data_IF_861165780508
#
_entry.id   IF_861165780508
#
_cell.length_a   1.000
_cell.length_b   1.000
_cell.length_c   1.000
_cell.angle_alpha   90.00
_cell.angle_beta   90.00
_cell.angle_gamma   90.00
#
_symmetry.space_group_name_H-M   'P 1'
#
loop_
_entity.id
_entity.type
_entity.pdbx_description
1 polymer ?
#
# COMPACT_ATOMS: atom_id res chain seq x y z
N UNK A 1 -74.87 -30.51 -5.17
CA UNK A 1 -74.11 -31.54 -5.79
C UNK A 1 -72.45 -30.78 -5.28
N UNK A 2 -72.01 -30.04 -4.92
CA UNK A 2 -70.81 -29.89 -4.40
C UNK A 2 -70.64 -30.61 -3.24
N UNK A 3 -71.07 -30.77 -1.99
CA UNK A 3 -70.75 -32.00 -1.54
C UNK A 3 -70.58 -33.32 -1.99
N UNK A 4 -71.36 -33.89 -2.81
CA UNK A 4 -70.70 -35.42 -2.69
C UNK A 4 -69.63 -35.34 -3.56
N UNK A 5 -69.39 -34.60 -4.64
CA UNK A 5 -68.08 -34.36 -5.33
C UNK A 5 -67.05 -34.62 -4.35
N UNK A 6 -66.89 -33.66 -3.30
CA UNK A 6 -65.60 -33.69 -2.12
C UNK A 6 -65.78 -35.02 -1.67
N UNK A 7 -66.83 -35.43 -1.66
CA UNK A 7 -67.07 -36.59 -0.51
C UNK A 7 -66.16 -37.92 -1.31
N UNK A 8 -66.91 -37.97 -2.83
CA UNK A 8 -65.91 -38.66 -3.29
C UNK A 8 -64.58 -38.65 -4.12
N UNK A 9 -64.05 -37.08 -4.17
CA UNK A 9 -62.78 -37.18 -4.13
C UNK A 9 -61.40 -37.68 -3.04
N UNK A 10 -62.19 -37.32 -1.69
CA UNK A 10 -61.75 -37.57 -0.56
C UNK A 10 -61.31 -39.60 -0.50
N UNK A 11 -62.69 -40.34 -0.38
CA UNK A 11 -62.91 -41.55 -0.42
C UNK A 11 -62.10 -42.00 -1.95
N UNK A 12 -61.75 -41.46 -3.10
CA UNK A 12 -60.39 -41.54 -3.65
C UNK A 12 -59.15 -41.88 -3.67
N UNK A 13 -58.73 -40.67 -3.08
CA UNK A 13 -57.43 -40.41 -2.05
C UNK A 13 -57.54 -41.23 -1.38
N UNK A 14 -58.56 -41.74 -0.20
CA UNK A 14 -58.00 -42.62 0.50
C UNK A 14 -57.73 -43.99 0.41
N UNK A 15 -58.39 -43.73 -0.66
CA UNK A 15 -58.19 -45.58 -1.49
C UNK A 15 -57.08 -46.07 -1.88
N UNK A 16 -56.58 -44.55 -2.31
CA UNK A 16 -55.33 -44.63 -3.14
C UNK A 16 -53.98 -43.69 -2.45
N UNK A 17 -54.22 -43.93 -1.68
CA UNK A 17 -53.27 -43.06 -0.61
C UNK A 17 -51.48 -43.20 -1.45
N UNK A 18 -51.00 -44.19 -1.50
CA UNK A 18 -49.65 -44.30 -1.81
C UNK A 18 -49.51 -43.51 -3.20
N UNK A 19 -50.33 -43.84 -4.11
CA UNK A 19 -49.98 -42.68 -5.37
C UNK A 19 -50.39 -41.79 -4.84
N UNK A 20 -51.33 -40.85 -4.40
CA UNK A 20 -51.47 -39.80 -4.04
C UNK A 20 -50.55 -39.05 -3.00
N UNK A 21 -49.93 -39.92 -2.18
CA UNK A 21 -48.67 -39.20 -1.49
C UNK A 21 -47.45 -38.79 -2.71
N UNK A 22 -47.28 -40.28 -2.89
CA UNK A 22 -46.01 -39.93 -4.27
C UNK A 22 -46.10 -38.96 -5.38
N UNK A 23 -47.25 -38.39 -6.18
CA UNK A 23 -47.44 -37.87 -6.74
C UNK A 23 -47.61 -35.87 -5.80
N UNK A 24 -48.06 -35.99 -4.74
CA UNK A 24 -48.01 -35.19 -3.64
C UNK A 24 -46.70 -34.47 -3.44
N UNK A 25 -45.94 -35.44 -2.94
CA UNK A 25 -44.35 -35.50 -2.87
C UNK A 25 -43.68 -35.13 -3.94
N UNK A 26 -43.92 -35.42 -5.00
CA UNK A 26 -43.27 -35.14 -6.86
C UNK A 26 -43.59 -33.56 -6.88
N UNK A 27 -44.44 -32.99 -6.59
CA UNK A 27 -45.70 -31.81 -6.76
C UNK A 27 -44.74 -30.97 -5.59
N UNK A 28 -44.45 -31.05 -4.74
CA UNK A 28 -44.17 -30.52 -3.26
C UNK A 28 -42.47 -30.37 -3.36
N UNK A 29 -41.52 -31.15 -3.86
CA UNK A 29 -40.10 -31.17 -4.27
C UNK A 29 -39.93 -30.37 -5.58
N UNK A 30 -40.93 -30.37 -6.51
CA UNK A 30 -40.37 -29.13 -7.67
C UNK A 30 -40.85 -28.07 -7.39
N UNK A 31 -42.09 -27.49 -6.60
CA UNK A 31 -42.31 -26.26 -5.99
C UNK A 31 -41.59 -26.22 -5.21
N UNK A 32 -41.18 -26.28 -4.70
CA UNK A 32 -40.19 -26.43 -3.35
C UNK A 32 -38.56 -26.06 -3.51
N UNK A 33 -38.23 -27.05 -4.22
CA UNK A 33 -36.76 -26.69 -4.95
C UNK A 33 -36.85 -25.33 -6.03
N UNK A 34 -37.67 -25.30 -6.86
CA UNK A 34 -38.11 -23.98 -7.86
C UNK A 34 -37.95 -22.88 -6.85
N UNK A 35 -38.99 -22.75 -5.42
CA UNK A 35 -39.33 -21.69 -4.69
C UNK A 35 -37.76 -21.35 -3.97
N UNK A 36 -37.55 -22.55 -3.63
CA UNK A 36 -36.06 -22.17 -3.14
C UNK A 36 -34.85 -21.45 -3.57
N UNK A 37 -34.88 -22.09 -5.13
CA UNK A 37 -33.87 -21.41 -6.16
C UNK A 37 -34.20 -20.06 -6.33
N UNK A 38 -35.25 -19.37 -6.50
CA UNK A 38 -35.70 -18.22 -6.73
C UNK A 38 -35.51 -17.18 -5.72
N UNK A 39 -35.80 -18.24 -4.33
CA UNK A 39 -35.72 -16.89 -3.35
C UNK A 39 -34.06 -16.50 -2.96
N UNK A 40 -33.63 -18.18 -3.29
CA UNK A 40 -32.02 -17.41 -3.02
C UNK A 40 -31.09 -16.20 -3.31
N UNK A 41 -31.36 -16.01 -4.69
CA UNK A 41 -31.03 -14.21 -5.19
C UNK A 41 -31.10 -13.43 -4.62
N UNK A 42 -32.73 -13.31 -4.33
CA UNK A 42 -32.95 -12.15 -3.39
C UNK A 42 -32.29 -12.26 -1.82
N UNK A 43 -32.41 -13.03 -1.49
CA UNK A 43 -31.61 -13.15 0.10
C UNK A 43 -30.69 -13.45 0.31
N UNK A 44 -29.55 -13.26 -0.60
CA UNK A 44 -27.79 -13.52 -0.89
C UNK A 44 -27.91 -11.98 -1.18
N UNK A 45 -28.50 -10.97 -1.82
CA UNK A 45 -28.64 -10.05 -2.36
C UNK A 45 -28.74 -9.28 -0.92
N UNK A 46 -29.71 -9.21 -0.59
CA UNK A 46 -30.08 -8.47 0.94
C UNK A 46 -29.05 -8.72 1.54
N UNK A 47 -29.05 -9.71 2.10
CA UNK A 47 -27.58 -10.36 3.15
C UNK A 47 -26.27 -9.29 3.07
N UNK A 48 -25.92 -9.44 1.22
CA UNK A 48 -25.01 -8.39 1.39
C UNK A 48 -24.94 -7.38 1.54
N UNK A 49 -26.33 -7.17 0.92
CA UNK A 49 -26.56 -4.98 1.36
C UNK A 49 -26.56 -4.71 2.91
N UNK A 50 -27.29 -5.55 3.58
CA UNK A 50 -27.30 -5.04 5.02
C UNK A 50 -26.07 -5.68 5.76
N UNK A 51 -24.99 -6.09 5.18
CA UNK A 51 -23.97 -6.43 5.58
C UNK A 51 -22.60 -5.18 4.75
N UNK A 52 -22.74 -5.01 3.69
CA UNK A 52 -22.27 -3.76 3.22
C UNK A 52 -22.17 -2.25 3.92
N UNK A 53 -23.96 -2.20 4.11
CA UNK A 53 -24.16 -1.11 4.98
C UNK A 53 -23.43 -0.96 6.18
N UNK A 54 -23.86 -2.05 7.17
CA UNK A 54 -23.08 -2.40 8.14
C UNK A 54 -21.29 -2.35 8.41
N UNK A 55 -20.96 -2.56 7.80
CA UNK A 55 -19.04 -2.08 7.26
C UNK A 55 -19.25 -0.84 6.97
N UNK A 56 -19.92 -0.10 6.40
CA UNK A 56 -19.96 1.12 5.40
C UNK A 56 -18.71 0.86 4.29
N UNK A 57 -19.11 -0.29 3.75
CA UNK A 57 -18.55 -0.52 2.49
C UNK A 57 -18.25 0.50 1.50
N UNK A 58 -16.99 1.07 0.59
CA UNK A 58 -16.85 2.23 0.11
C UNK A 58 -18.37 1.59 -1.34
N UNK A 59 -18.38 2.61 -2.06
CA UNK A 59 -18.59 2.65 -3.53
C UNK A 59 -17.95 2.96 -4.53
N UNK A 60 -16.64 3.18 -4.47
CA UNK A 60 -15.81 3.51 -5.71
C UNK A 60 -13.70 3.61 -4.58
N UNK A 61 -13.60 2.42 -5.10
CA UNK A 61 -12.47 2.32 -4.98
C UNK A 61 -11.35 2.46 -5.92
N UNK A 62 -10.20 3.90 -5.70
CA UNK A 62 -9.09 4.62 -6.50
C UNK A 62 -8.02 4.34 -6.18
N UNK A 63 -7.29 3.42 -7.18
CA UNK A 63 -5.79 3.00 -7.04
C UNK A 63 -5.14 3.90 -7.56
N UNK A 64 -3.54 4.47 -7.20
CA UNK A 64 -2.54 4.53 -8.14
C UNK A 64 -1.30 4.17 -7.53
N UNK A 65 -0.63 3.91 -9.01
CA UNK A 65 0.64 3.78 -9.10
C UNK A 65 1.59 4.21 -8.48
N UNK A 66 1.19 5.79 -8.30
CA UNK A 66 2.56 6.82 -8.27
C UNK A 66 1.88 7.36 -6.83
N UNK A 67 0.48 6.69 -5.99
CA UNK A 67 0.36 6.96 -4.95
C UNK A 67 -0.85 8.03 -5.33
N UNK A 68 -1.55 8.59 -3.84
CA UNK A 68 -2.83 9.15 -3.58
C UNK A 68 -2.09 10.11 -2.77
N UNK A 69 -2.36 11.76 -2.76
CA UNK A 69 -1.97 12.86 -2.12
C UNK A 69 -3.15 13.37 -1.38
N UNK A 70 -3.33 13.75 -0.39
CA UNK A 70 -4.02 14.55 0.66
C UNK A 70 -4.86 15.75 -0.80
N UNK A 71 -3.99 16.25 -1.77
CA UNK A 71 -4.60 17.43 -2.43
C UNK A 71 -6.06 16.48 -3.38
N UNK A 72 -5.21 15.33 -3.65
CA UNK A 72 -6.08 13.91 -4.24
C UNK A 72 -7.54 14.15 -3.69
N UNK A 73 -7.47 13.23 -2.63
CA UNK A 73 -8.72 13.23 -1.41
C UNK A 73 -9.37 14.51 -1.60
N UNK A 74 -9.11 15.88 -1.39
CA UNK A 74 -9.47 17.19 -1.99
C UNK A 74 -10.35 17.25 -2.82
N UNK A 75 -9.52 17.01 -3.86
CA UNK A 75 -10.46 17.18 -5.07
C UNK A 75 -11.15 16.15 -5.77
N UNK A 76 -11.27 15.23 -5.10
CA UNK A 76 -12.80 14.10 -4.87
C UNK A 76 -13.28 14.78 -4.18
N UNK A 77 -13.08 14.69 -3.01
CA UNK A 77 -14.14 15.27 -1.83
C UNK A 77 -15.24 16.27 -2.87
N UNK A 78 -14.46 17.01 -3.22
CA UNK A 78 -15.30 18.69 -3.77
C UNK A 78 -16.29 17.89 -4.83
N UNK A 79 -16.20 17.11 -5.45
CA UNK A 79 -16.94 16.46 -6.60
C UNK A 79 -18.50 16.18 -6.25
N UNK A 80 -19.30 16.80 -6.59
CA UNK A 80 -20.98 16.94 -6.34
C UNK A 80 -21.36 15.37 -6.30
N UNK A 81 -21.64 15.33 -5.72
CA UNK A 81 -22.20 13.68 -5.16
C UNK A 81 -21.46 12.13 -4.56
N UNK A 82 -20.23 13.21 -3.96
CA UNK A 82 -19.34 12.38 -3.28
C UNK A 82 -19.77 12.64 -1.95
N UNK A 83 -19.91 11.84 -0.90
CA UNK A 83 -20.37 11.93 0.28
C UNK A 83 -19.35 12.22 1.41
N UNK A 84 -18.19 11.40 0.96
CA UNK A 84 -16.66 11.53 1.84
C UNK A 84 -15.33 10.79 0.71
N UNK A 85 -14.79 10.78 1.11
CA UNK A 85 -13.36 10.32 0.25
C UNK A 85 -12.09 9.68 1.40
N UNK A 86 -11.62 8.90 1.75
CA UNK A 86 -11.13 8.27 2.74
C UNK A 86 -9.54 8.16 1.97
N UNK A 87 -8.20 8.35 2.31
CA UNK A 87 -6.61 7.80 1.75
C UNK A 87 -6.30 6.80 2.54
N UNK A 88 -6.11 5.44 2.26
CA UNK A 88 -6.16 4.65 2.88
C UNK A 88 -4.52 4.04 2.41
N UNK A 89 -3.59 3.84 3.71
CA UNK A 89 -2.24 3.23 3.70
C UNK A 89 -2.63 2.18 3.96
N UNK A 90 -1.72 0.89 2.63
CA UNK A 90 -1.53 -0.73 3.32
C UNK A 90 -0.04 -1.06 2.78
N UNK A 91 0.36 -1.93 2.91
CA UNK A 91 1.56 -2.46 2.70
C UNK A 91 1.84 -4.16 3.29
N UNK A 92 2.16 -4.72 2.12
CA UNK A 92 2.96 -6.31 2.49
C UNK A 92 4.00 -6.40 3.42
N UNK A 93 3.86 -6.95 3.98
CA UNK A 93 5.27 -7.55 5.14
C UNK A 93 5.30 -8.90 5.29
N UNK A 94 6.56 -9.52 5.34
CA UNK A 94 6.52 -10.81 6.12
C UNK A 94 5.77 -11.09 7.81
N UNK A 95 5.38 -11.61 8.24
CA UNK A 95 4.72 -11.70 9.20
C UNK A 95 5.34 -12.63 10.15
N UNK A 96 6.05 -13.32 11.44
CA UNK A 96 5.90 -14.06 12.36
C UNK A 96 4.60 -14.23 13.06
N UNK A 97 4.20 -15.30 13.25
CA UNK A 97 3.27 -15.47 14.83
C UNK A 97 3.33 -17.01 15.34
N UNK A 98 4.22 -16.85 16.59
CA UNK A 98 4.95 -18.17 17.49
C UNK A 98 6.41 -18.28 15.95
N UNK A 99 6.41 -19.31 15.75
CA UNK A 99 7.37 -19.75 14.74
C UNK A 99 7.12 -20.24 13.43
N UNK A 100 5.92 -19.58 12.68
CA UNK A 100 5.24 -19.47 11.28
C UNK A 100 5.37 -18.29 10.98
N UNK A 101 6.14 -18.02 9.50
CA UNK A 101 6.48 -17.04 8.62
C UNK A 101 4.85 -17.26 7.98
N UNK A 102 4.68 -16.14 7.16
CA UNK A 102 3.43 -16.09 6.13
C UNK A 102 3.22 -14.21 5.40
N UNK A 103 2.98 -14.30 4.41
CA UNK A 103 2.94 -12.83 3.75
C UNK A 103 1.81 -11.98 4.51
N UNK A 104 2.14 -11.51 5.19
CA UNK A 104 0.77 -10.29 5.65
C UNK A 104 0.44 -9.67 4.79
N UNK A 105 -0.52 -8.67 4.87
CA UNK A 105 -1.20 -7.64 4.53
C UNK A 105 -1.28 -6.42 5.61
N UNK A 106 -0.46 -5.66 5.73
CA UNK A 106 -0.71 -4.49 7.01
C UNK A 106 -2.04 -3.83 6.23
N UNK A 107 -2.49 -3.18 6.74
CA UNK A 107 -3.75 -2.21 6.67
C UNK A 107 -3.97 -1.06 7.42
N UNK A 108 -4.02 -0.02 6.89
CA UNK A 108 -4.37 1.05 8.57
C UNK A 108 -5.59 0.68 8.86
N UNK A 109 -6.37 0.82 10.14
CA UNK A 109 -7.69 0.76 10.07
C UNK A 109 -8.89 1.76 10.47
N UNK A 110 -9.82 1.98 9.70
CA UNK A 110 -10.37 3.45 9.47
C UNK A 110 -11.84 3.09 9.71
N UNK A 111 -12.23 4.00 10.93
CA UNK A 111 -13.51 3.75 11.87
C UNK A 111 -14.72 4.01 10.34
N UNK A 112 -14.29 4.95 9.62
CA UNK A 112 -15.73 5.54 8.99
C UNK A 112 -16.35 4.60 7.32
N UNK A 113 -14.72 3.83 7.06
CA UNK A 113 -14.85 3.39 5.72
C UNK A 113 -14.50 1.85 5.97
N UNK A 114 -15.37 0.73 5.33
CA UNK A 114 -14.79 -0.48 5.47
C UNK A 114 -14.42 -1.74 6.54
N UNK A 115 -15.00 -0.89 7.24
CA UNK A 115 -14.74 -1.22 9.18
C UNK A 115 -15.23 -2.94 9.46
N UNK A 116 -13.91 -3.61 9.94
CA UNK A 116 -14.00 -4.79 10.10
C UNK A 116 -14.83 -5.35 11.13
N UNK A 117 -15.68 -6.50 10.81
CA UNK A 117 -16.73 -7.42 12.34
C UNK A 117 -15.62 -8.27 12.73
N UNK A 118 -15.93 -7.51 14.38
CA UNK A 118 -15.03 -8.01 15.22
C UNK A 118 -15.98 -9.27 15.55
N UNK A 119 -15.06 -10.56 15.32
CA UNK A 119 -15.89 -11.88 15.72
C UNK A 119 -15.60 -12.12 17.29
N UNK A 120 -14.08 -12.23 17.60
CA UNK A 120 -14.03 -12.48 18.66
C UNK A 120 -12.99 -11.06 19.25
N UNK A 121 -12.84 -10.63 20.92
CA UNK A 121 -11.63 -10.14 21.63
C UNK A 121 -12.61 -8.52 21.35
N UNK A 122 -11.50 -7.84 20.92
CA UNK A 122 -12.24 -6.17 21.29
C UNK A 122 -11.20 -5.42 20.00
N UNK A 123 -11.63 -4.20 19.68
CA UNK A 123 -11.26 -3.19 18.92
C UNK A 123 -9.70 -2.53 18.98
N UNK A 124 -9.09 -2.02 18.56
CA UNK A 124 -7.58 -1.41 18.77
C UNK A 124 -7.52 -0.53 19.75
N UNK A 125 -6.94 -0.46 20.78
CA UNK A 125 -6.91 1.09 21.48
C UNK A 125 -5.74 1.85 21.15
N UNK A 126 -4.13 1.31 21.06
CA UNK A 126 -3.04 1.69 21.33
C UNK A 126 -2.95 0.76 20.33
N UNK A 127 -1.25 1.53 19.67
CA UNK A 127 -0.52 1.47 18.54
C UNK A 127 0.41 0.24 18.38
N UNK A 128 0.53 -0.55 19.02
CA UNK A 128 1.39 -1.54 19.48
C UNK A 128 -0.30 -2.86 19.30
N UNK A 129 -1.47 -2.73 19.21
CA UNK A 129 -2.59 -3.68 18.75
C UNK A 129 -2.48 -4.04 17.50
N UNK A 130 -2.89 -5.02 17.04
CA UNK A 130 -3.87 -5.20 15.92
C UNK A 130 -5.12 -6.34 15.90
N UNK A 131 -6.04 -5.93 14.73
CA UNK A 131 -6.59 -7.17 14.43
C UNK A 131 -6.56 -8.12 13.49
N UNK A 132 -6.52 -9.41 13.73
CA UNK A 132 -6.02 -10.34 13.19
C UNK A 132 -7.13 -10.42 12.08
N UNK A 133 -7.31 -11.53 10.63
CA UNK A 133 -8.08 -11.84 9.88
C UNK A 133 -8.74 -13.62 10.18
N UNK A 134 -9.45 -13.34 10.37
CA UNK A 134 -10.74 -14.61 10.49
C UNK A 134 -9.97 -15.68 9.89
N UNK A 135 -9.52 -15.52 8.51
CA UNK A 135 -9.30 -17.09 7.59
C UNK A 135 -7.92 -17.93 8.05
N UNK A 136 -6.87 -17.42 9.17
CA UNK A 136 -6.32 -17.89 9.71
C UNK A 136 -6.92 -18.62 11.04
N UNK A 137 -8.03 -18.41 11.11
CA UNK A 137 -8.62 -19.19 12.16
C UNK A 137 -9.75 -20.53 11.83
N UNK A 138 -9.80 -20.33 10.21
CA UNK A 138 -10.22 -21.32 9.28
C UNK A 138 -10.17 -23.00 9.52
N UNK A 139 -8.71 -23.02 9.73
CA UNK A 139 -8.24 -24.20 9.76
C UNK A 139 -8.61 -25.45 11.50
N UNK A 140 -9.67 -24.71 12.33
CA UNK A 140 -10.14 -25.69 13.08
C UNK A 140 -9.43 -25.09 14.33
N UNK A 141 -8.82 -24.29 14.78
CA UNK A 141 -8.91 -24.10 16.33
C UNK A 141 -9.52 -22.51 16.45
N UNK A 142 -10.03 -22.37 17.80
CA UNK A 142 -10.52 -21.43 17.99
C UNK A 142 -9.96 -19.93 17.76
N UNK A 143 -10.67 -18.79 17.59
CA UNK A 143 -10.64 -16.95 17.52
C UNK A 143 -9.52 -17.04 19.04
N UNK A 144 -9.99 -17.25 19.77
CA UNK A 144 -9.64 -17.07 20.90
C UNK A 144 -8.32 -17.24 21.12
N UNK A 145 -7.57 -18.04 20.78
CA UNK A 145 -6.17 -19.11 20.88
C UNK A 145 -5.36 -18.18 20.44
N UNK A 146 -5.48 -17.01 19.40
CA UNK A 146 -4.74 -15.98 19.03
C UNK A 146 -5.10 -14.74 19.57
N UNK A 147 -5.60 -14.27 20.27
CA UNK A 147 -6.12 -12.76 21.05
C UNK A 147 -4.71 -13.44 22.45
N UNK A 148 -4.01 -12.35 22.63
CA UNK A 148 -2.58 -12.11 23.43
C UNK A 148 -1.50 -12.55 22.95
N UNK A 149 -1.49 -12.88 21.37
CA UNK A 149 -0.28 -13.25 21.00
C UNK A 149 0.26 -12.07 20.45
N UNK A 150 1.93 -12.24 19.96
CA UNK A 150 2.17 -11.35 19.65
C UNK A 150 2.60 -11.76 18.06
N UNK A 151 2.47 -10.68 16.78
CA UNK A 151 2.92 -10.86 15.30
C UNK A 151 4.11 -10.05 15.68
N UNK A 152 5.19 -10.07 14.63
CA UNK A 152 6.15 -9.62 14.43
C UNK A 152 6.81 -9.50 12.86
N UNK A 153 6.64 -8.29 12.22
CA UNK A 153 6.62 -7.97 10.60
C UNK A 153 7.91 -8.20 10.63
N UNK A 154 8.82 -9.03 9.81
CA UNK A 154 9.87 -8.90 9.47
C UNK A 154 10.62 -8.62 8.04
N UNK A 155 9.99 -7.15 8.07
CA UNK A 155 10.05 -6.35 6.97
C UNK A 155 11.27 -5.35 7.31
N UNK A 156 12.67 -4.81 6.22
CA UNK A 156 13.23 -4.01 6.71
C UNK A 156 13.52 -3.11 5.56
N UNK A 157 12.30 -2.86 5.19
CA UNK A 157 11.78 -1.84 3.62
C UNK A 157 12.01 -0.47 3.95
N UNK A 158 12.43 -0.04 3.56
CA UNK A 158 12.60 1.36 3.71
C UNK A 158 12.21 2.31 2.71
N UNK A 159 11.61 3.78 2.83
CA UNK A 159 11.14 5.24 2.07
C UNK A 159 12.25 5.58 1.12
N UNK A 160 12.14 6.19 0.59
CA UNK A 160 13.61 6.99 -0.69
C UNK A 160 14.11 7.64 0.32
N UNK A 161 14.10 8.10 1.55
CA UNK A 161 14.90 8.62 2.53
C UNK A 161 14.92 8.29 3.61
N UNK A 162 15.71 6.58 3.28
CA UNK A 162 16.17 5.30 4.59
C UNK A 162 15.78 5.76 5.90
N UNK A 163 13.92 5.71 6.25
CA UNK A 163 13.36 5.76 7.24
C UNK A 163 12.52 4.36 7.13
N UNK A 164 12.48 3.90 8.33
CA UNK A 164 11.87 2.52 8.11
C UNK A 164 10.39 2.74 7.78
N UNK A 165 9.24 1.83 6.52
CA UNK A 165 8.40 1.95 6.57
C UNK A 165 6.98 1.95 7.66
N UNK A 166 7.93 0.54 8.42
CA UNK A 166 6.44 0.98 9.61
C UNK A 166 7.51 1.37 11.18
N UNK A 167 6.08 1.82 11.21
CA UNK A 167 6.75 2.56 13.23
C UNK A 167 7.40 1.96 14.04
N UNK A 168 5.77 0.64 13.95
CA UNK A 168 6.00 -0.70 14.90
C UNK A 168 6.19 -1.82 14.14
N UNK A 169 6.61 -2.56 14.73
CA UNK A 169 7.28 -4.14 13.95
C UNK A 169 5.95 -5.16 14.96
N UNK A 170 6.06 -5.32 16.12
CA UNK A 170 5.53 -5.80 16.52
C UNK A 170 4.10 -5.68 17.92
N UNK A 171 3.06 -6.37 17.44
CA UNK A 171 2.12 -6.06 17.82
C UNK A 171 1.01 -7.41 18.52
N UNK A 172 0.46 -7.03 19.42
CA UNK A 172 -0.51 -7.38 20.34
C UNK A 172 -1.59 -8.16 19.47
N UNK A 173 -1.72 -9.07 19.17
CA UNK A 173 -3.72 -9.70 18.62
C UNK A 173 -4.62 -9.12 19.59
N UNK A 174 -5.34 -8.15 19.62
CA UNK A 174 -6.78 -7.78 20.52
C UNK A 174 -7.95 -8.16 20.00
N UNK A 175 -8.03 -8.66 18.90
CA UNK A 175 -9.28 -9.30 17.93
C UNK A 175 -8.96 -9.71 16.44
N UNK A 176 -10.31 -10.69 16.27
CA UNK A 176 -10.32 -11.24 15.44
C UNK A 176 -11.24 -10.38 14.37
N UNK A 177 -11.23 -10.07 13.26
CA UNK A 177 -12.12 -10.10 11.98
C UNK A 177 -12.45 -10.43 11.00
N UNK A 178 -13.42 -10.07 10.68
CA UNK A 178 -13.73 -10.37 9.13
C UNK A 178 -13.77 -9.38 8.45
N UNK A 179 -13.24 -9.26 7.67
CA UNK A 179 -12.90 -8.03 6.47
C UNK A 179 -14.04 -7.40 5.50
N UNK A 180 -14.84 -6.78 5.07
CA UNK A 180 -16.17 -6.69 4.19
C UNK A 180 -15.15 -6.18 2.96
N UNK A 181 -14.12 -6.22 2.21
CA UNK A 181 -13.26 -6.17 1.31
C UNK A 181 -12.51 -7.91 0.96
N UNK A 182 -12.83 -8.48 1.67
CA UNK A 182 -12.09 -9.85 1.89
C UNK A 182 -13.39 -11.27 2.25
N UNK A 183 -14.40 -10.85 1.36
CA UNK A 183 -15.73 -11.84 1.35
C UNK A 183 -14.80 -13.39 0.88
N UNK A 184 -14.37 -13.33 -0.06
CA UNK A 184 -13.57 -14.87 -0.96
C UNK A 184 -12.94 -14.95 0.35
N UNK A 185 -12.14 -16.56 0.14
CA UNK A 185 -10.75 -16.86 0.73
C UNK A 185 -9.43 -16.37 0.31
N UNK A 186 -9.32 -15.59 -0.93
CA UNK A 186 -8.45 -15.24 -1.50
C UNK A 186 -8.36 -13.58 -1.11
N UNK A 187 -7.05 -13.45 -0.89
CA UNK A 187 -6.36 -12.41 -0.29
C UNK A 187 -5.35 -11.71 -1.12
N UNK A 188 -4.97 -11.97 -1.87
CA UNK A 188 -5.21 -11.24 -3.49
C UNK A 188 -3.52 -11.64 -3.77
N UNK A 189 -2.58 -11.31 -4.69
CA UNK A 189 -1.17 -11.53 -4.83
C UNK A 189 -0.52 -9.64 -4.50
N UNK A 190 0.61 -10.56 -4.17
CA UNK A 190 1.82 -9.92 -3.81
C UNK A 190 3.56 -10.39 -4.88
N UNK A 191 4.26 -8.90 -4.31
CA UNK A 191 5.56 -9.54 -5.15
C UNK A 191 6.31 -10.07 -4.35
N UNK A 192 6.08 -10.40 -2.79
CA UNK A 192 7.06 -10.72 -1.74
C UNK A 192 6.69 -12.47 -1.36
N UNK A 193 7.17 -13.16 -0.88
CA UNK A 193 7.39 -14.14 -0.01
C UNK A 193 6.80 -15.65 -1.56
N UNK A 194 6.30 -15.83 -1.35
CA UNK A 194 5.37 -16.82 -2.32
C UNK A 194 4.33 -16.38 -3.65
N UNK A 195 4.46 -14.81 -3.44
CA UNK A 195 3.49 -14.51 -4.64
C UNK A 195 2.37 -14.29 -3.82
N UNK A 196 1.76 -14.26 -2.77
CA UNK A 196 0.01 -14.64 -2.33
C UNK A 196 0.61 -14.05 -0.87
N UNK A 197 -0.91 -13.18 -0.71
CA UNK A 197 -1.04 -12.54 0.47
C UNK A 197 -1.41 -14.02 1.27
N UNK A 198 -1.22 -14.30 2.43
CA UNK A 198 -2.13 -15.47 3.42
C UNK A 198 -2.51 -14.85 4.15
N UNK A 199 -2.66 -13.92 4.73
CA UNK A 199 -4.08 -13.42 5.77
C UNK A 199 -3.39 -11.51 5.92
N UNK A 200 -4.64 -10.66 6.51
CA UNK A 200 -4.46 -8.76 6.50
C UNK A 200 -4.34 -8.90 8.01
N UNK A 201 -4.10 -7.99 8.29
CA UNK A 201 -3.74 -7.23 10.08
C UNK A 201 -4.70 -5.93 9.59
N UNK A 202 -5.43 -5.44 10.96
CA UNK A 202 -5.70 -4.36 10.63
C UNK A 202 -5.14 -3.27 12.19
N UNK A 203 -4.28 -2.30 11.54
CA UNK A 203 -3.15 -1.45 12.77
C UNK A 203 -3.74 -0.27 12.99
N UNK A 204 -3.72 0.64 13.85
CA UNK A 204 -4.02 1.83 13.86
C UNK A 204 -3.56 2.91 13.10
N UNK A 205 -3.91 4.12 12.65
CA UNK A 205 -2.96 4.84 11.77
C UNK A 205 -1.91 4.97 12.68
N UNK A 206 -0.56 5.87 11.40
CA UNK A 206 0.41 5.98 11.70
C UNK A 206 1.38 4.97 12.10
N UNK A 207 1.05 3.85 11.67
CA UNK A 207 1.97 2.49 11.92
C UNK A 207 2.60 2.19 10.60
N UNK A 208 2.49 2.30 9.19
CA UNK A 208 2.67 2.78 8.07
C UNK A 208 3.30 4.40 7.95
N UNK A 209 4.78 4.59 7.76
CA UNK A 209 5.15 5.69 7.62
C UNK A 209 5.47 5.82 6.29
N UNK A 210 4.07 6.30 5.22
CA UNK A 210 4.21 6.82 3.50
C UNK A 210 3.67 8.36 3.36
N UNK A 211 4.48 8.67 3.01
CA UNK A 211 4.41 10.02 2.47
C UNK A 211 2.84 10.45 1.62
N UNK A 212 2.38 9.22 0.77
CA UNK A 212 1.17 8.76 0.67
C UNK A 212 0.16 7.59 0.70
N UNK A 213 -0.93 7.71 0.32
CA UNK A 213 -2.02 6.74 0.57
C UNK A 213 -1.85 5.95 -0.88
N UNK A 214 -2.09 4.70 -0.01
CA UNK A 214 -1.90 3.31 -1.55
C UNK A 214 -3.15 2.98 -2.16
N UNK A 215 -4.19 3.76 -1.38
CA UNK A 215 -5.77 3.84 -1.93
C UNK A 215 -6.43 4.44 -1.93
N UNK A 216 -7.78 5.16 -2.57
CA UNK A 216 -8.58 5.62 -1.46
C UNK A 216 -10.12 5.30 -1.67
N UNK A 217 -11.16 5.14 -0.79
CA UNK A 217 -12.26 4.65 -0.94
C UNK A 217 -13.34 5.52 -0.53
N UNK A 218 -13.82 6.04 -1.74
CA UNK A 218 -15.44 7.01 -1.84
C UNK A 218 -16.70 6.32 -1.29
N UNK A 219 -17.24 6.97 -0.68
CA UNK A 219 -18.52 7.17 -0.26
C UNK A 219 -19.65 8.05 -1.13
N UNK A 220 -20.90 7.70 -1.56
CA UNK A 220 -21.60 8.27 -2.31
C UNK A 220 -22.75 8.92 -2.17
N UNK A 221 -23.11 9.87 -2.03
CA UNK A 221 -24.32 10.57 -1.49
C UNK A 221 -25.76 9.89 -1.56
N UNK A 222 -26.09 8.89 -0.52
CA UNK A 222 -27.40 8.88 -1.08
C UNK A 222 -27.27 7.43 -1.69
N UNK A 223 -26.46 6.45 -1.69
CA UNK A 223 -26.02 5.28 -2.28
C UNK A 223 -26.31 4.37 -1.36
N UNK A 224 -26.01 4.62 -0.07
CA UNK A 224 -26.26 3.46 1.17
C UNK A 224 -28.18 3.06 1.53
N UNK A 225 -28.89 4.15 0.40
CA UNK A 225 -29.94 3.97 1.05
C UNK A 225 -30.85 2.90 -0.35
N UNK A 226 -30.05 2.95 -1.08
CA UNK A 226 -30.31 2.09 -2.44
C UNK A 226 -29.76 0.68 -2.33
N UNK A 227 -30.51 -0.55 -3.09
CA UNK A 227 -30.02 -1.80 -2.35
C UNK A 227 -28.30 -2.02 -3.29
N UNK A 228 -27.34 -2.24 -2.63
CA UNK A 228 -25.75 -2.59 -3.93
C UNK A 228 -26.07 -3.34 -5.20
N UNK A 229 -25.78 -2.17 -5.68
CA UNK A 229 -25.73 -2.49 -7.53
C UNK A 229 -27.13 -2.98 -8.02
N UNK A 230 -28.21 -2.53 -7.20
CA UNK A 230 -29.14 -1.88 -8.67
C UNK A 230 -28.96 -0.84 -9.24
N UNK A 231 -30.33 -0.76 -9.93
CA UNK A 231 -30.35 0.23 -10.78
C UNK A 231 -30.41 1.85 -10.24
N UNK A 232 -31.11 1.74 -8.77
CA UNK A 232 -31.01 3.39 -8.19
C UNK A 232 -29.54 3.40 -7.44
N UNK A 233 -29.27 2.38 -7.54
CA UNK A 233 -27.50 3.00 -6.71
C UNK A 233 -26.30 3.40 -8.23
N UNK A 234 -26.69 2.41 -9.31
CA UNK A 234 -26.24 3.00 -10.56
C UNK A 234 -25.92 4.25 -10.68
N UNK A 235 -27.74 4.75 -10.87
CA UNK A 235 -27.83 5.86 -11.07
C UNK A 235 -27.00 7.10 -10.17
N UNK A 236 -26.82 6.84 -9.20
CA UNK A 236 -26.24 7.60 -8.35
C UNK A 236 -24.65 7.49 -7.99
N UNK A 237 -24.17 6.43 -8.49
CA UNK A 237 -22.58 6.12 -8.31
C UNK A 237 -21.89 6.49 -10.14
N UNK A 238 -22.67 5.97 -10.85
CA UNK A 238 -21.70 6.08 -12.23
C UNK A 238 -21.70 7.71 -12.39
N UNK A 239 -22.81 8.57 -12.36
CA UNK A 239 -22.16 9.78 -13.00
C UNK A 239 -21.18 10.55 -11.49
N UNK A 240 -21.25 10.01 -10.39
CA UNK A 240 -19.84 10.48 -9.98
C UNK A 240 -18.56 10.18 -10.50
N UNK A 241 -18.61 8.72 -11.02
CA UNK A 241 -17.37 8.04 -11.34
C UNK A 241 -17.50 8.83 -12.43
N UNK A 242 -17.96 8.98 -14.01
CA UNK A 242 -17.92 9.72 -14.84
C UNK A 242 -17.03 11.46 -14.61
N UNK A 243 -17.65 11.81 -13.27
CA UNK A 243 -16.83 12.99 -12.56
C UNK A 243 -15.54 13.00 -12.69
N UNK A 244 -15.06 11.71 -11.32
CA UNK A 244 -13.90 11.71 -11.18
C UNK A 244 -12.93 11.03 -12.51
N UNK A 245 -13.04 10.12 -13.51
CA UNK A 245 -12.54 10.17 -14.78
C UNK A 245 -12.24 11.68 -15.25
N UNK A 246 -13.08 12.52 -14.98
CA UNK A 246 -12.72 13.54 -15.83
C UNK A 246 -11.69 14.15 -15.12
N UNK A 247 -11.77 13.91 -14.44
CA UNK A 247 -10.52 15.09 -13.29
C UNK A 247 -9.24 14.46 -13.15
N UNK A 248 -9.38 13.15 -14.03
CA UNK A 248 -8.16 12.17 -13.93
C UNK A 248 -6.85 12.08 -14.51
N UNK A 249 -6.73 12.56 -15.58
CA UNK A 249 -5.73 12.98 -16.25
C UNK A 249 -4.72 14.52 -15.76
N UNK A 250 -5.38 15.17 -15.30
CA UNK A 250 -4.95 16.72 -14.74
C UNK A 250 -4.51 15.74 -13.41
N UNK A 251 -5.25 15.00 -12.64
CA UNK A 251 -4.52 14.48 -11.27
C UNK A 251 -3.55 13.62 -11.41
N UNK A 252 -3.14 12.89 -12.44
CA UNK A 252 -1.89 12.21 -12.59
C UNK A 252 -1.29 12.86 -13.14
N UNK A 253 -1.28 14.00 -14.00
CA UNK A 253 -0.11 15.17 -14.19
C UNK A 253 0.65 15.87 -13.50
N UNK A 254 -0.42 15.86 -12.32
CA UNK A 254 0.45 16.94 -11.03
C UNK A 254 1.13 15.91 -10.19
N UNK A 255 0.48 14.78 -9.89
CA UNK A 255 1.40 13.99 -9.24
C UNK A 255 2.88 13.50 -10.21
N UNK A 256 2.58 12.88 -11.05
CA UNK A 256 3.97 12.85 -12.03
C UNK A 256 4.96 14.35 -12.20
N UNK A 257 4.25 14.74 -12.13
CA UNK A 257 5.31 16.17 -12.29
C UNK A 257 5.89 16.91 -10.56
N UNK A 258 5.02 16.45 -9.81
CA UNK A 258 5.20 16.64 -8.14
C UNK A 258 6.65 15.56 -7.80
N UNK A 259 6.50 14.37 -8.02
CA UNK A 259 7.80 13.90 -8.64
C UNK A 259 9.01 13.74 -8.73
N UNK A 260 8.87 13.89 -10.07
CA UNK A 260 9.56 14.43 -11.19
C UNK A 260 10.63 15.73 -10.38
N UNK A 261 9.54 17.07 -10.16
CA UNK A 261 10.31 17.83 -9.34
C UNK A 261 11.23 17.93 -8.01
N UNK A 262 10.51 16.48 -7.20
CA UNK A 262 11.48 16.17 -6.25
C UNK A 262 12.31 15.05 -6.25
N UNK A 263 12.38 14.77 -7.53
CA UNK A 263 13.56 13.64 -7.96
C UNK A 263 14.61 14.11 -8.00
N UNK A 264 14.45 15.17 -8.69
CA UNK A 264 15.48 16.41 -9.75
C UNK A 264 16.16 17.33 -8.17
N UNK A 265 14.98 17.58 -7.30
CA UNK A 265 15.65 18.49 -6.18
C UNK A 265 16.90 17.68 -5.28
N UNK A 266 16.66 16.57 -4.87
CA UNK A 266 16.96 15.37 -4.43
C UNK A 266 18.81 15.48 -5.17
N UNK A 267 18.49 15.13 -6.36
CA UNK A 267 19.47 14.90 -7.34
C UNK A 267 20.52 16.20 -7.79
N UNK A 268 19.66 17.63 -7.25
CA UNK A 268 20.46 18.52 -7.79
C UNK A 268 21.36 19.00 -5.75
N UNK A 269 21.09 18.47 -4.92
CA UNK A 269 21.33 18.60 -3.63
C UNK A 269 22.27 17.44 -3.92
N UNK A 270 22.31 16.25 -3.82
CA UNK A 270 23.07 15.25 -4.10
C UNK A 270 24.46 15.78 -4.84
N UNK A 271 24.00 16.76 -6.31
CA UNK A 271 25.35 17.28 -6.85
C UNK A 271 26.28 18.34 -6.32
N UNK A 272 25.30 19.12 -5.80
CA UNK A 272 26.16 19.93 -4.05
C UNK A 272 26.62 19.75 -3.28
N UNK A 273 26.39 18.75 -2.48
CA UNK A 273 27.26 17.91 -1.89
C UNK A 273 28.71 17.39 -2.29
N UNK A 274 28.32 16.64 -3.67
CA UNK A 274 29.66 16.24 -4.47
C UNK A 274 29.98 17.25 -4.50
N UNK A 275 29.87 18.34 -5.04
CA UNK A 275 30.81 19.55 -5.50
C UNK A 275 31.08 20.29 -4.26
N UNK A 276 30.67 20.21 -3.49
CA UNK A 276 31.01 20.75 -1.94
C UNK A 276 32.05 20.11 -1.78
N UNK A 277 31.67 18.54 -1.73
CA UNK A 277 33.26 17.50 -1.23
C UNK A 277 34.04 17.64 -2.25
N UNK A 278 34.23 17.63 -2.98
CA UNK A 278 35.34 18.26 -4.16
C UNK A 278 36.01 19.10 -4.11
N UNK A 279 35.50 20.09 -3.79
CA UNK A 279 35.99 21.84 -3.58
C UNK A 279 36.78 21.79 -2.05
N UNK A 280 36.43 20.70 -0.97
CA UNK A 280 37.10 20.72 0.46
C UNK A 280 38.60 19.61 0.00
N UNK A 281 38.21 18.62 -0.86
CA UNK A 281 39.39 17.47 -1.09
C UNK A 281 40.28 18.82 -1.98
N UNK A 282 40.09 19.17 -2.86
CA UNK A 282 41.08 20.15 -3.72
C UNK A 282 41.65 21.14 -2.85
N UNK A 283 41.45 21.63 -2.21
CA UNK A 283 41.45 22.51 -1.34
C UNK A 283 42.76 21.63 -0.38
N UNK A 284 42.36 20.66 0.16
CA UNK A 284 43.53 19.98 1.04
C UNK A 284 44.23 19.50 0.53
N UNK A 285 44.05 19.35 -1.23
CA UNK A 285 44.97 18.72 -1.91
C UNK A 285 46.43 19.94 -2.37
N UNK A 286 46.27 21.05 -2.79
CA UNK A 286 46.73 22.26 -2.76
C UNK A 286 47.48 22.43 -1.57
N UNK A 287 46.69 22.60 -0.22
CA UNK A 287 47.25 22.86 0.95
C UNK A 287 48.54 21.80 1.79
N UNK A 288 47.95 20.47 0.91
CA UNK A 288 49.13 19.54 1.09
C UNK A 288 50.84 19.80 -0.01
N UNK A 289 50.06 19.91 -1.02
CA UNK A 289 51.23 20.75 -2.16
C UNK A 289 52.09 21.68 -1.90
N UNK A 290 51.09 22.62 -0.91
CA UNK A 290 51.90 23.97 -0.47
C UNK A 290 53.02 23.39 0.48
N UNK A 291 52.31 22.83 1.30
CA UNK A 291 53.54 22.24 2.31
C UNK A 291 54.86 21.16 1.93
N UNK A 292 54.05 20.36 0.75
CA UNK A 292 55.09 19.75 0.38
C UNK A 292 56.38 20.76 -0.33
N UNK A 293 56.07 21.49 -1.30
CA UNK A 293 56.79 22.75 -1.41
C UNK A 293 57.63 23.36 -0.53
N UNK A 294 57.11 24.03 0.47
CA UNK A 294 57.90 24.50 1.73
C UNK A 294 58.91 23.62 2.05
N UNK A 295 58.38 21.96 2.52
CA UNK A 295 59.28 21.67 2.78
C UNK A 295 60.59 21.09 2.12
N UNK A 296 60.64 21.35 0.57
CA UNK A 296 61.50 21.14 -0.13
C UNK A 296 62.14 22.25 -0.30
N UNK A 297 61.62 23.45 0.15
CA UNK A 297 62.51 24.53 -0.37
C UNK A 297 63.32 24.69 1.06
N UNK A 298 62.94 24.60 2.35
CA UNK A 298 63.38 24.36 3.79
C UNK A 298 64.76 23.18 3.37
N UNK A 299 64.70 21.95 2.71
CA UNK A 299 65.77 21.28 2.43
C UNK A 299 66.76 21.93 1.47
N UNK A 300 66.36 22.81 0.48
CA UNK A 300 67.40 23.27 -0.13
C UNK A 300 68.09 24.47 0.13
N UNK A 301 67.47 24.56 1.06
CA UNK A 301 68.28 25.98 2.08
C UNK A 301 68.76 25.72 3.05
N UNK A 302 69.28 24.55 3.09
CA UNK A 302 69.64 23.60 4.20
C UNK A 302 70.71 22.98 3.65
N UNK A 303 72.29 22.81 3.01
CA UNK A 303 72.99 22.43 2.96
C UNK A 303 73.83 21.80 4.05
N UNK A 304 73.63 21.86 5.23
CA UNK A 304 74.35 21.25 6.29
C UNK A 304 73.73 20.05 6.94
N UNK A 305 72.35 20.17 7.02
CA UNK A 305 71.01 19.16 7.57
C UNK A 305 70.72 18.47 6.70
N UNK A 306 71.02 17.70 6.02
CA UNK A 306 70.07 16.57 4.88
C UNK A 306 69.55 15.29 5.79
N UNK A 307 70.51 14.87 6.72
CA UNK A 307 70.12 13.51 6.78
C UNK A 307 68.58 14.07 8.00
N UNK A 308 69.03 15.35 8.27
CA UNK A 308 67.54 15.87 9.31
C UNK A 308 66.35 16.40 8.90
N UNK A 309 67.08 16.43 7.25
CA UNK A 309 65.70 17.11 6.28
C UNK A 309 64.81 16.28 5.71
N UNK A 310 66.04 15.16 5.15
CA UNK A 310 65.61 13.55 4.63
C UNK A 310 64.16 12.68 5.53
N UNK A 311 64.65 13.15 6.93
CA UNK A 311 63.57 12.26 7.57
C UNK A 311 62.10 12.98 8.18
N UNK A 312 62.45 14.62 8.10
CA UNK A 312 61.45 15.36 8.23
C UNK A 312 60.36 15.25 6.83
N UNK A 313 61.28 15.48 5.15
CA UNK A 313 60.72 14.98 4.21
C UNK A 313 60.05 13.51 4.24
N UNK A 314 60.48 12.68 4.68
CA UNK A 314 59.94 11.57 4.78
C UNK A 314 58.59 11.19 5.70
N UNK A 315 58.45 12.10 6.74
CA UNK A 315 57.44 12.17 7.66
C UNK A 315 56.07 12.82 7.16
N UNK A 316 56.56 13.48 6.43
CA UNK A 316 55.92 15.09 5.63
C UNK A 316 54.97 13.83 4.50
N UNK A 317 55.93 13.03 3.76
CA UNK A 317 54.92 12.75 2.42
C UNK A 317 54.23 11.83 2.94
N UNK A 318 54.81 11.15 4.16
CA UNK A 318 54.00 9.89 4.99
C UNK A 318 52.40 10.27 5.56
N UNK A 319 52.44 11.54 5.94
CA UNK A 319 51.74 12.65 6.49
C UNK A 319 50.48 13.24 5.70
N UNK A 320 51.47 13.51 4.15
CA UNK A 320 50.26 13.77 3.03
C UNK A 320 49.67 12.77 2.00
N UNK A 321 50.65 11.58 2.46
CA UNK A 321 49.04 10.30 1.66
C UNK A 321 48.27 9.59 2.48
N UNK A 322 48.69 9.83 3.53
CA UNK A 322 47.46 9.50 4.63
C UNK A 322 46.65 10.46 4.51
N UNK A 323 46.78 11.87 4.19
CA UNK A 323 45.35 12.93 4.04
C UNK A 323 44.78 12.35 2.97
N UNK A 324 45.70 12.06 1.77
CA UNK A 324 45.17 11.90 0.63
C UNK A 324 44.04 11.19 0.42
N UNK A 325 44.85 9.61 1.49
CA UNK A 325 44.14 8.66 1.23
C UNK A 325 42.46 8.70 2.07
N UNK A 326 42.66 9.77 3.31
CA UNK A 326 41.30 9.78 3.38
C UNK A 326 40.56 11.12 2.73
N UNK A 327 41.05 12.12 1.90
CA UNK A 327 40.02 12.59 1.07
C UNK A 327 39.71 11.88 -0.04
N UNK A 328 40.61 11.11 -0.86
CA UNK A 328 39.61 9.79 -1.64
C UNK A 328 38.77 9.07 -1.01
N UNK A 329 38.65 8.55 0.32
CA UNK A 329 37.58 7.64 1.22
C UNK A 329 36.44 8.14 1.15
N UNK A 330 36.60 9.53 1.22
CA UNK A 330 35.20 10.59 1.37
C UNK A 330 34.64 10.81 0.28
N UNK A 331 35.75 11.06 -1.16
CA UNK A 331 35.23 10.94 -2.43
C UNK A 331 34.48 10.10 -2.65
N UNK A 332 34.75 9.03 -2.34
CA UNK A 332 33.91 7.59 -3.30
C UNK A 332 32.98 7.69 -2.50
N UNK A 333 32.75 8.06 -1.07
CA UNK A 333 31.51 7.70 -0.30
C UNK A 333 30.06 8.72 -1.05
N UNK A 334 31.10 9.43 -1.51
CA UNK A 334 29.98 10.90 -1.83
C UNK A 334 29.29 10.20 -3.45
N UNK A 335 30.29 9.81 -4.06
CA UNK A 335 29.95 9.13 -5.75
C UNK A 335 29.37 7.64 -5.95
N UNK A 336 29.02 6.76 -4.51
CA UNK A 336 28.53 5.86 -4.41
C UNK A 336 26.61 6.45 -4.16
N UNK A 337 26.88 7.56 -2.85
CA UNK A 337 25.59 8.12 -2.54
C UNK A 337 24.56 8.82 -3.84
N UNK A 338 25.62 9.27 -4.58
CA UNK A 338 24.86 9.97 -6.26
C UNK A 338 24.32 8.62 -6.81
N UNK A 339 25.09 8.01 -7.21
CA UNK A 339 24.93 6.23 -8.04
C UNK A 339 23.23 5.70 -7.78
N UNK A 340 23.25 5.55 -6.01
CA UNK A 340 22.05 5.48 -4.59
C UNK A 340 21.13 5.93 -5.71
N UNK A 341 21.11 7.36 -5.47
CA UNK A 341 20.23 8.26 -5.87
C UNK A 341 19.55 8.19 -7.48
N UNK A 342 20.50 7.80 -8.17
CA UNK A 342 20.24 8.18 -10.04
C UNK A 342 19.62 6.54 -9.90
N UNK A 343 20.22 5.86 -9.18
CA UNK A 343 18.81 3.96 -9.64
C UNK A 343 17.80 4.25 -9.07
N UNK A 344 17.19 5.13 -8.14
CA UNK A 344 16.11 5.20 -7.62
C UNK A 344 15.64 5.84 -8.35
N UNK A 345 16.51 7.20 -9.25
CA UNK A 345 15.10 7.87 -10.05
C UNK A 345 14.86 7.23 -11.13
N UNK A 346 15.82 6.52 -11.83
CA UNK A 346 15.73 5.35 -12.74
C UNK A 346 14.50 4.45 -12.52
N UNK A 347 14.10 3.54 -11.93
CA UNK A 347 13.42 2.98 -11.39
C UNK A 347 12.06 3.59 -11.26
N UNK A 348 11.62 4.82 -10.41
CA UNK A 348 10.53 5.72 -10.47
C UNK A 348 10.43 5.90 -11.96
N UNK A 349 11.32 6.23 -13.11
CA UNK A 349 11.08 6.32 -14.70
C UNK A 349 10.51 4.97 -15.09
N UNK A 350 11.11 4.38 -14.66
CA UNK A 350 10.33 2.79 -15.53
C UNK A 350 9.09 2.13 -14.79
N UNK A 351 9.15 2.75 -13.61
CA UNK A 351 7.76 2.53 -13.42
C UNK A 351 6.16 3.34 -13.75
N UNK A 352 7.21 4.52 -14.70
CA UNK A 352 6.24 5.74 -15.51
C UNK A 352 5.73 5.02 -17.18
N UNK A 353 6.69 4.17 -17.13
CA UNK A 353 6.87 3.45 -18.47
C UNK A 353 5.55 2.51 -18.79
N UNK A 354 4.99 1.69 -17.31
CA UNK A 354 3.71 1.43 -17.10
C UNK A 354 2.09 1.66 -17.52
N UNK A 355 2.68 3.26 -18.01
CA UNK A 355 1.11 4.13 -17.86
C UNK A 355 0.78 3.69 -19.23
N UNK A 356 -0.46 4.31 -19.44
CA UNK A 356 -0.96 3.73 -21.45
C UNK A 356 -0.40 4.75 -21.80
N UNK A 357 -0.01 4.37 -23.27
CA UNK A 357 0.87 4.89 -24.18
C UNK A 357 0.49 6.66 -24.31
N UNK A 358 -1.05 6.57 -24.25
CA UNK A 358 -1.60 7.87 -24.74
C UNK A 358 -1.06 9.02 -23.08
N UNK A 359 -0.66 8.65 -22.10
CA UNK A 359 0.04 9.51 -21.29
C UNK A 359 1.05 9.42 -21.50
N UNK A 360 1.66 8.85 -21.76
CA UNK A 360 3.19 8.88 -21.65
C UNK A 360 3.53 10.12 -22.81
N UNK A 361 3.16 9.43 -23.80
CA UNK A 361 3.08 10.64 -24.96
C UNK A 361 3.22 12.39 -24.66
N UNK A 362 1.65 12.77 -23.82
CA UNK A 362 1.09 13.69 -22.76
C UNK A 362 2.46 14.33 -22.22
N UNK A 363 2.93 13.51 -21.10
CA UNK A 363 4.03 13.54 -20.19
C UNK A 363 5.50 14.06 -21.24
N UNK A 364 5.67 13.07 -21.87
CA UNK A 364 7.24 13.48 -23.25
C UNK A 364 6.81 14.80 -23.54
N UNK A 365 5.35 15.31 -24.44
CA UNK A 365 5.63 16.81 -24.58
C UNK A 365 5.36 18.23 -23.34
N UNK A 366 5.32 17.41 -22.13
CA UNK A 366 5.51 18.39 -21.11
C UNK A 366 6.57 18.36 -20.67
N UNK A 367 7.98 17.55 -20.37
CA UNK A 367 8.85 17.55 -20.24
C UNK A 367 9.83 18.29 -20.85
N UNK A 368 9.52 18.00 -22.29
CA UNK A 368 10.07 18.64 -23.32
C UNK A 368 9.66 20.42 -23.54
N UNK A 369 8.62 20.55 -23.54
CA UNK A 369 8.72 22.12 -23.12
C UNK A 369 9.23 22.79 -21.81
N UNK A 370 9.47 22.46 -20.95
CA UNK A 370 10.25 22.99 -19.52
C UNK A 370 11.90 22.55 -19.70
N UNK A 371 12.48 21.72 -20.36
CA UNK A 371 13.56 22.20 -20.87
C UNK A 371 14.29 23.03 -21.71
N UNK A 372 12.85 23.64 -22.05
CA UNK A 372 13.29 24.78 -23.36
C UNK A 372 13.32 26.20 -22.14
N UNK A 373 12.52 26.13 -21.30
CA UNK A 373 12.93 27.72 -20.60
C UNK A 373 13.70 27.39 -18.84
#
# INVERSE_FOLDING_TARGET
MKKSLLKNNFREISKNKRRFISMLVMAFLGVGFFTGLVATSPDMLDSLDKYADKSNFYDINIISTLGITDDDIQAIKNIDGVENAYGIQTKDSMAKIDDKESVCKVIEYNENVNTPVVIAGRQIENDNECLLDNAIVRTGTGAEKYIGKKIVLENNDKDSDDNDIFTEKEFEIVGIVDSPMYISSERGNTSIGNGTVNFYIYTKDNVINLDYYTGMYVTVAGAKEQVTNSDGYLELVNPVIDKIEGIKQEREDERYNSLVDEANEKINDAQKELNDKKAEVQKELNDAEKKIKNAENQIASSENSIKNGEAELAKKKQETEKTFKEAEEKLEQAEEALLQKEKELNSQKEQMEFLPQEVQEQIKKRISRNRKS
#
